data_IF_933191923181
#
_entry.id   IF_933191923181
#
_cell.length_a   1.000
_cell.length_b   1.000
_cell.length_c   1.000
_cell.angle_alpha   90.00
_cell.angle_beta   90.00
_cell.angle_gamma   90.00
#
_symmetry.space_group_name_H-M   'P 1'
#
loop_
_entity.id
_entity.type
_entity.pdbx_description
1 polymer ?
#
# COMPACT_ATOMS: atom_id res chain seq x y z
N UNK A 1 -37.84 -31.42 -44.53
CA UNK A 1 -38.32 -32.56 -44.29
C UNK A 1 -37.84 -33.90 -45.33
N UNK A 2 -37.36 -33.14 -46.30
CA UNK A 2 -37.19 -34.53 -47.95
C UNK A 2 -35.51 -34.71 -47.63
N UNK A 3 -34.58 -34.00 -47.66
CA UNK A 3 -33.10 -34.20 -47.41
C UNK A 3 -33.08 -34.77 -46.45
N UNK A 4 -33.46 -34.80 -45.52
CA UNK A 4 -33.35 -35.61 -44.06
C UNK A 4 -33.49 -36.86 -44.37
N UNK A 5 -35.13 -37.41 -44.68
CA UNK A 5 -35.39 -38.50 -45.47
C UNK A 5 -35.30 -39.47 -46.31
N UNK A 6 -34.63 -38.79 -47.14
CA UNK A 6 -33.56 -39.03 -48.64
C UNK A 6 -32.40 -39.77 -48.36
N UNK A 7 -31.47 -39.19 -46.96
CA UNK A 7 -30.64 -39.48 -46.23
C UNK A 7 -30.75 -41.04 -45.58
N UNK A 8 -32.21 -40.82 -44.62
CA UNK A 8 -32.17 -41.93 -44.07
C UNK A 8 -32.76 -43.21 -44.88
N UNK A 9 -32.94 -43.03 -45.87
CA UNK A 9 -33.38 -44.08 -47.43
C UNK A 9 -31.86 -44.64 -47.58
N UNK A 10 -30.87 -43.57 -48.22
CA UNK A 10 -29.90 -43.73 -48.91
C UNK A 10 -29.15 -44.90 -47.71
N UNK A 11 -28.97 -44.29 -46.33
CA UNK A 11 -28.39 -45.19 -44.90
C UNK A 11 -28.94 -46.56 -45.24
N UNK A 12 -30.25 -46.79 -44.96
CA UNK A 12 -31.08 -47.79 -45.07
C UNK A 12 -30.78 -49.02 -46.01
N UNK A 13 -30.91 -48.66 -47.46
CA UNK A 13 -30.42 -49.30 -48.09
C UNK A 13 -28.89 -49.65 -48.25
N UNK A 14 -27.63 -48.90 -47.95
CA UNK A 14 -26.75 -49.33 -48.13
C UNK A 14 -26.77 -50.29 -46.48
N UNK A 15 -26.98 -50.09 -45.66
CA UNK A 15 -27.03 -51.06 -44.36
C UNK A 15 -27.70 -52.53 -44.99
N UNK A 16 -28.96 -52.29 -45.77
CA UNK A 16 -29.53 -53.73 -45.96
C UNK A 16 -28.45 -54.70 -46.80
N UNK A 17 -27.77 -54.00 -47.94
CA UNK A 17 -26.59 -54.51 -48.68
C UNK A 17 -25.39 -54.58 -48.20
N UNK A 18 -24.55 -54.09 -47.43
CA UNK A 18 -23.82 -54.76 -46.40
C UNK A 18 -24.13 -55.57 -45.16
N UNK A 19 -25.20 -55.90 -44.76
CA UNK A 19 -25.80 -56.41 -43.53
C UNK A 19 -26.16 -58.38 -44.16
N UNK A 20 -26.54 -58.30 -45.52
CA UNK A 20 -26.69 -59.06 -46.94
C UNK A 20 -25.09 -59.78 -47.31
N UNK A 21 -24.04 -58.78 -47.42
CA UNK A 21 -22.87 -59.24 -47.78
C UNK A 21 -22.50 -59.76 -46.75
N UNK A 22 -22.22 -59.30 -45.48
CA UNK A 22 -21.52 -59.91 -44.55
C UNK A 22 -22.01 -61.07 -43.54
N UNK A 23 -23.45 -61.17 -43.73
CA UNK A 23 -24.16 -62.15 -43.94
C UNK A 23 -24.27 -63.65 -44.25
N UNK A 24 -23.58 -63.09 -45.50
CA UNK A 24 -23.66 -64.40 -46.57
C UNK A 24 -22.25 -65.50 -46.44
N UNK A 25 -21.30 -64.33 -45.67
CA UNK A 25 -19.87 -65.57 -45.55
C UNK A 25 -20.55 -66.72 -44.27
N UNK A 26 -21.60 -66.19 -43.69
CA UNK A 26 -21.87 -67.13 -42.74
C UNK A 26 -22.99 -68.14 -43.07
N UNK A 27 -24.18 -67.59 -44.01
CA UNK A 27 -25.18 -67.93 -44.08
C UNK A 27 -25.30 -69.05 -45.71
N UNK A 28 -23.86 -68.75 -46.46
CA UNK A 28 -23.54 -69.54 -47.87
C UNK A 28 -22.90 -70.95 -47.33
N UNK A 29 -22.60 -71.22 -46.35
CA UNK A 29 -22.30 -72.75 -45.64
C UNK A 29 -23.22 -73.00 -44.62
N UNK A 30 -23.76 -72.43 -44.36
CA UNK A 30 -25.09 -72.74 -43.48
C UNK A 30 -26.67 -72.05 -43.38
N UNK A 31 -26.93 -72.71 -44.39
CA UNK A 31 -28.44 -72.13 -45.31
C UNK A 31 -29.60 -72.32 -43.95
N UNK A 32 -30.28 -70.90 -43.64
CA UNK A 32 -31.24 -71.20 -42.47
C UNK A 32 -32.79 -72.13 -43.27
N UNK A 33 -33.05 -73.28 -42.30
CA UNK A 33 -33.75 -74.00 -42.78
C UNK A 33 -33.81 -74.26 -44.19
N UNK A 34 -32.78 -74.81 -44.29
CA UNK A 34 -32.09 -75.49 -45.48
C UNK A 34 -32.41 -74.53 -47.00
N UNK A 35 -33.05 -73.49 -46.53
CA UNK A 35 -33.34 -72.59 -47.95
C UNK A 35 -32.50 -71.39 -48.20
N UNK A 36 -31.78 -71.74 -49.46
CA UNK A 36 -30.58 -70.75 -50.30
C UNK A 36 -30.96 -69.28 -49.77
N UNK A 37 -30.51 -68.30 -49.81
CA UNK A 37 -30.70 -66.74 -49.33
C UNK A 37 -31.34 -66.17 -48.54
N UNK A 38 -32.10 -66.80 -47.20
CA UNK A 38 -32.87 -66.74 -45.98
C UNK A 38 -32.54 -66.00 -45.39
N UNK A 39 -31.43 -66.66 -44.83
CA UNK A 39 -30.82 -65.97 -43.46
C UNK A 39 -29.92 -64.66 -43.89
N UNK A 40 -29.30 -64.67 -44.84
CA UNK A 40 -28.72 -63.07 -45.84
C UNK A 40 -30.07 -62.24 -46.33
N UNK A 41 -31.05 -62.22 -46.52
CA UNK A 41 -32.16 -61.49 -46.97
C UNK A 41 -32.60 -60.69 -45.41
N UNK A 42 -32.64 -61.91 -44.62
CA UNK A 42 -33.45 -61.42 -43.08
C UNK A 42 -32.35 -60.39 -42.19
N UNK A 43 -31.09 -61.04 -42.50
CA UNK A 43 -29.89 -60.21 -41.59
C UNK A 43 -29.64 -58.38 -42.44
N UNK A 44 -29.87 -58.61 -43.90
CA UNK A 44 -30.02 -57.57 -44.52
C UNK A 44 -31.32 -56.79 -43.74
N UNK A 45 -32.21 -56.92 -43.77
CA UNK A 45 -33.03 -56.09 -43.72
C UNK A 45 -33.24 -55.89 -42.30
N UNK A 46 -33.14 -56.75 -41.18
CA UNK A 46 -32.77 -56.10 -40.02
C UNK A 46 -31.52 -55.23 -39.57
N UNK A 47 -30.64 -55.40 -40.36
CA UNK A 47 -29.39 -53.86 -40.85
C UNK A 47 -29.82 -53.04 -41.16
N UNK A 48 -30.89 -53.13 -42.35
CA UNK A 48 -31.26 -51.81 -42.94
C UNK A 48 -32.69 -51.11 -42.33
N UNK A 49 -32.93 -51.83 -41.41
CA UNK A 49 -34.01 -51.43 -39.95
C UNK A 49 -33.53 -50.10 -39.18
N UNK A 50 -32.30 -50.95 -38.61
CA UNK A 50 -31.39 -50.40 -37.83
C UNK A 50 -30.72 -49.30 -38.82
N UNK A 51 -30.19 -49.02 -39.85
CA UNK A 51 -29.70 -48.06 -40.48
C UNK A 51 -30.82 -46.92 -40.80
N UNK A 52 -31.81 -47.36 -40.77
CA UNK A 52 -32.88 -46.70 -41.31
C UNK A 52 -33.70 -45.63 -39.47
N UNK A 53 -33.40 -46.58 -38.92
CA UNK A 53 -34.01 -46.07 -37.22
C UNK A 53 -32.88 -45.04 -36.53
N UNK A 54 -31.84 -46.30 -36.14
CA UNK A 54 -30.65 -46.28 -35.02
C UNK A 54 -29.68 -45.23 -35.88
N UNK A 55 -29.69 -45.09 -36.95
CA UNK A 55 -28.00 -44.22 -37.19
C UNK A 55 -28.56 -42.35 -37.15
N UNK A 56 -28.97 -42.13 -37.77
CA UNK A 56 -29.84 -40.68 -37.57
C UNK A 56 -30.01 -40.18 -36.25
N UNK A 57 -30.24 -41.13 -35.18
CA UNK A 57 -30.59 -40.68 -33.89
C UNK A 57 -29.48 -40.44 -33.39
N UNK A 58 -27.94 -41.78 -33.58
CA UNK A 58 -27.18 -41.39 -32.76
C UNK A 58 -26.22 -40.21 -33.88
N UNK A 59 -26.33 -40.08 -34.56
CA UNK A 59 -25.58 -38.89 -35.60
C UNK A 59 -25.63 -37.28 -34.72
N UNK A 60 -27.32 -37.25 -34.68
CA UNK A 60 -27.77 -36.26 -33.90
C UNK A 60 -27.36 -36.29 -32.53
N UNK A 61 -27.27 -37.45 -31.75
CA UNK A 61 -26.75 -36.97 -30.46
C UNK A 61 -25.24 -36.93 -30.57
N UNK A 62 -24.67 -37.74 -31.26
CA UNK A 62 -23.17 -37.19 -31.18
C UNK A 62 -22.64 -35.82 -31.70
N UNK A 63 -23.71 -35.56 -32.54
CA UNK A 63 -23.45 -33.94 -32.94
C UNK A 63 -23.94 -32.74 -32.08
N UNK A 64 -25.13 -33.38 -31.33
CA UNK A 64 -25.38 -32.24 -30.01
C UNK A 64 -23.94 -32.29 -28.93
N UNK A 65 -24.03 -33.33 -28.51
CA UNK A 65 -23.01 -33.52 -27.42
C UNK A 65 -21.47 -33.15 -27.52
N UNK A 66 -21.27 -33.05 -29.12
CA UNK A 66 -19.84 -32.48 -29.60
C UNK A 66 -19.92 -30.72 -29.65
N UNK A 67 -21.36 -30.36 -30.08
CA UNK A 67 -21.32 -29.20 -29.72
C UNK A 67 -21.46 -28.37 -28.35
N UNK A 68 -22.36 -29.13 -27.52
CA UNK A 68 -22.17 -28.85 -25.84
C UNK A 68 -20.52 -28.61 -25.72
N UNK A 69 -19.91 -29.62 -25.94
CA UNK A 69 -18.30 -29.19 -25.53
C UNK A 69 -17.52 -28.50 -26.32
N UNK A 70 -17.34 -27.80 -27.44
CA UNK A 70 -17.02 -27.41 -27.85
C UNK A 70 -17.33 -25.54 -26.96
N UNK A 71 -18.60 -26.04 -27.02
CA UNK A 71 -19.46 -24.16 -26.32
C UNK A 71 -18.70 -24.49 -24.94
N UNK A 72 -18.65 -25.36 -23.80
CA UNK A 72 -18.24 -25.50 -22.82
C UNK A 72 -16.81 -24.98 -22.64
N UNK A 73 -15.75 -25.07 -23.43
CA UNK A 73 -13.96 -25.03 -23.38
C UNK A 73 -13.99 -23.68 -23.83
N UNK A 74 -14.82 -23.00 -25.09
CA UNK A 74 -14.92 -21.85 -25.37
C UNK A 74 -15.41 -20.93 -23.82
N UNK A 75 -16.12 -21.12 -23.71
CA UNK A 75 -16.86 -20.10 -22.20
C UNK A 75 -16.14 -20.27 -21.23
N UNK A 76 -15.43 -21.59 -20.47
CA UNK A 76 -14.30 -21.56 -19.72
C UNK A 76 -13.22 -20.87 -20.36
N UNK A 77 -12.31 -20.91 -21.36
CA UNK A 77 -11.15 -20.28 -21.93
C UNK A 77 -11.74 -18.57 -21.55
N UNK A 78 -12.57 -18.28 -22.28
CA UNK A 78 -12.87 -16.95 -21.94
C UNK A 78 -13.01 -16.39 -20.20
N UNK A 79 -13.75 -17.14 -19.45
CA UNK A 79 -14.23 -16.77 -18.16
C UNK A 79 -12.73 -16.89 -17.88
N UNK A 80 -11.50 -17.43 -17.95
CA UNK A 80 -9.77 -17.50 -17.46
C UNK A 80 -9.00 -16.26 -17.99
N UNK A 81 -9.79 -16.06 -19.45
CA UNK A 81 -8.68 -15.04 -20.16
C UNK A 81 -8.96 -13.94 -19.37
N UNK A 82 -10.48 -13.45 -19.05
CA UNK A 82 -11.25 -12.34 -18.25
C UNK A 82 -10.71 -12.35 -17.17
N UNK A 83 -10.47 -13.72 -16.06
CA UNK A 83 -10.09 -13.28 -15.28
C UNK A 83 -8.24 -12.68 -14.84
N UNK A 84 -7.65 -13.59 -15.97
CA UNK A 84 -6.17 -13.07 -16.35
C UNK A 84 -5.88 -11.48 -16.44
N UNK A 85 -6.72 -11.22 -17.53
CA UNK A 85 -7.17 -9.71 -17.92
C UNK A 85 -7.28 -8.78 -16.80
N UNK A 86 -8.32 -9.02 -16.05
CA UNK A 86 -8.78 -8.23 -14.61
C UNK A 86 -7.51 -8.10 -13.73
N UNK A 87 -6.97 -9.72 -13.36
CA UNK A 87 -5.04 -9.35 -12.84
C UNK A 87 -4.50 -8.59 -13.24
N UNK A 88 -4.01 -8.75 -14.37
CA UNK A 88 -3.31 -8.05 -14.81
C UNK A 88 -3.73 -6.78 -15.05
N UNK A 89 -4.63 -6.29 -15.06
CA UNK A 89 -4.65 -4.36 -15.12
C UNK A 89 -5.01 -4.00 -13.62
N UNK A 90 -5.18 -4.90 -12.80
CA UNK A 90 -4.66 -4.33 -11.21
C UNK A 90 -3.66 -4.42 -10.49
N UNK A 91 -2.67 -5.68 -11.53
CA UNK A 91 -1.50 -5.46 -10.88
C UNK A 91 -0.71 -4.43 -11.73
N UNK A 92 -0.82 -4.16 -12.82
CA UNK A 92 -0.11 -2.76 -13.59
C UNK A 92 -0.52 -1.54 -12.90
N UNK A 93 -2.17 -1.34 -12.50
CA UNK A 93 -2.04 -0.01 -12.03
C UNK A 93 -1.74 0.07 -10.46
N UNK A 94 -1.45 -1.17 -9.65
CA UNK A 94 -0.80 -0.91 -8.52
C UNK A 94 0.73 -0.34 -8.56
N UNK A 95 1.01 -0.88 -10.07
CA UNK A 95 3.12 -0.71 -9.72
C UNK A 95 2.89 0.28 -10.78
N UNK A 96 1.66 1.13 -11.46
CA UNK A 96 2.25 2.23 -11.48
C UNK A 96 1.59 3.56 -10.24
N UNK A 97 1.21 2.96 -9.54
CA UNK A 97 0.48 4.44 -8.55
C UNK A 97 2.14 3.68 -7.45
N UNK A 98 2.80 2.58 -7.31
CA UNK A 98 4.16 2.80 -6.49
C UNK A 98 5.23 3.42 -7.61
N UNK A 99 5.41 3.27 -8.63
CA UNK A 99 6.30 4.19 -9.31
C UNK A 99 5.76 5.56 -9.42
N UNK A 100 4.38 6.16 -9.54
CA UNK A 100 4.25 7.31 -9.81
C UNK A 100 4.19 8.50 -7.77
N UNK A 101 4.51 7.58 -6.74
CA UNK A 101 4.62 8.05 -5.64
C UNK A 101 5.96 7.40 -5.09
N UNK A 102 6.80 6.43 -5.35
CA UNK A 102 7.88 6.17 -5.04
C UNK A 102 7.09 5.35 -3.14
N UNK A 103 8.70 4.44 -3.03
CA UNK A 103 8.28 3.64 -1.65
C UNK A 103 8.36 4.76 -0.68
N UNK A 104 8.67 5.74 -1.19
CA UNK A 104 9.45 7.22 0.13
C UNK A 104 8.77 8.28 0.19
N UNK A 105 7.20 8.73 -0.54
CA UNK A 105 7.03 10.11 0.23
C UNK A 105 6.11 9.96 1.64
N UNK A 106 6.56 11.22 1.65
CA UNK A 106 5.95 12.14 3.02
C UNK A 106 5.35 13.10 2.90
N UNK A 107 3.80 12.78 3.09
CA UNK A 107 3.00 14.01 3.32
C UNK A 107 3.36 14.70 4.52
N UNK A 108 3.10 16.31 4.37
CA UNK A 108 3.44 16.89 4.88
C UNK A 108 1.74 17.34 5.75
N UNK A 109 2.09 17.96 6.87
CA UNK A 109 1.15 18.33 8.19
C UNK A 109 1.42 19.85 8.16
N UNK A 110 0.63 20.80 7.94
CA UNK A 110 0.61 22.16 8.20
C UNK A 110 1.26 22.67 9.91
N UNK A 111 1.84 21.75 10.65
CA UNK A 111 2.32 22.11 11.98
C UNK A 111 3.73 22.18 11.17
N UNK A 112 4.12 21.39 10.85
CA UNK A 112 5.56 21.10 10.13
C UNK A 112 5.69 22.08 9.26
N UNK A 113 4.73 22.41 8.53
CA UNK A 113 5.55 23.67 7.78
C UNK A 113 5.70 25.27 8.52
N UNK A 114 4.39 25.08 9.38
CA UNK A 114 4.80 26.31 10.36
C UNK A 114 6.32 26.98 11.08
N UNK A 115 6.62 25.40 11.21
CA UNK A 115 7.56 25.25 12.41
C UNK A 115 8.71 25.50 11.60
N UNK A 116 8.78 25.36 10.17
CA UNK A 116 10.15 25.82 9.65
C UNK A 116 11.66 25.01 9.10
N UNK A 117 11.56 23.65 10.26
CA UNK A 117 12.42 23.61 10.43
C UNK A 117 13.10 22.24 8.93
N UNK A 118 11.94 21.94 8.59
CA UNK A 118 12.00 20.70 7.79
C UNK A 118 12.42 21.12 6.49
N UNK A 119 12.87 22.72 5.87
CA UNK A 119 13.52 23.11 4.72
C UNK A 119 14.94 22.81 5.05
N UNK A 120 15.07 22.84 6.06
CA UNK A 120 16.78 22.85 6.28
C UNK A 120 17.14 21.38 6.38
N UNK A 121 16.48 20.32 7.23
CA UNK A 121 16.50 19.42 7.07
C UNK A 121 16.47 18.47 5.91
N UNK A 122 15.92 18.96 5.16
CA UNK A 122 15.55 18.21 3.46
C UNK A 122 17.04 18.30 3.02
N UNK A 123 17.26 20.31 3.14
CA UNK A 123 18.12 20.74 2.23
C UNK A 123 19.80 19.81 2.76
N UNK A 124 19.84 19.53 3.80
CA UNK A 124 20.86 18.74 4.67
C UNK A 124 21.04 17.08 4.19
N UNK A 125 19.88 16.73 3.69
CA UNK A 125 19.47 15.15 2.85
C UNK A 125 18.92 14.03 3.85
N UNK A 126 18.82 14.89 4.81
CA UNK A 126 18.48 13.75 6.64
C UNK A 126 16.71 13.37 5.39
N UNK A 127 16.00 13.80 5.03
CA UNK A 127 14.80 13.42 4.71
C UNK A 127 14.86 13.24 2.94
N UNK A 128 14.16 12.17 2.54
CA UNK A 128 13.59 12.17 1.35
C UNK A 128 12.96 13.27 0.34
N UNK A 129 13.92 13.28 -0.99
CA UNK A 129 13.30 14.19 -1.79
C UNK A 129 11.99 15.23 -2.15
N UNK A 130 10.83 13.61 -2.17
CA UNK A 130 9.92 13.56 -2.49
C UNK A 130 8.92 14.27 -1.30
N UNK A 131 8.19 15.89 -1.12
CA UNK A 131 7.17 16.37 -0.39
C UNK A 131 5.80 15.52 -1.09
N UNK A 132 4.96 15.55 -0.06
CA UNK A 132 3.47 15.19 -0.61
C UNK A 132 2.90 16.89 0.29
N UNK A 133 2.45 17.47 -0.69
CA UNK A 133 1.31 18.57 0.12
C UNK A 133 -0.27 18.39 0.01
N UNK A 134 -0.94 17.83 0.67
CA UNK A 134 -2.41 17.91 0.07
C UNK A 134 -2.66 19.21 -0.01
N UNK A 135 -3.95 19.15 -0.85
CA UNK A 135 -4.55 20.12 -0.91
C UNK A 135 -4.95 21.10 0.15
N UNK A 136 -5.57 19.95 0.83
CA UNK A 136 -6.74 20.28 2.34
C UNK A 136 -5.45 21.28 3.26
N UNK A 137 -4.53 21.25 3.21
CA UNK A 137 -3.47 21.43 4.22
C UNK A 137 -2.43 22.62 3.85
N UNK A 138 -2.83 22.93 2.38
CA UNK A 138 -2.84 24.50 1.94
C UNK A 138 -3.68 25.25 1.91
N UNK A 139 -4.94 24.79 2.16
CA UNK A 139 -6.56 25.54 2.60
C UNK A 139 -6.22 25.89 4.08
N UNK A 140 -5.79 24.79 4.67
CA UNK A 140 -5.34 25.01 6.38
C UNK A 140 -4.25 25.83 6.44
N UNK A 141 -3.04 25.71 5.89
CA UNK A 141 -2.27 27.09 6.15
C UNK A 141 -2.48 28.23 5.78
N UNK A 142 -3.46 27.91 5.14
CA UNK A 142 -3.94 29.89 4.14
C UNK A 142 -5.14 30.20 5.23
N UNK A 143 -5.84 29.46 5.80
CA UNK A 143 -6.79 29.66 6.72
C UNK A 143 -5.98 30.50 8.19
N UNK A 144 -4.93 30.23 8.17
CA UNK A 144 -3.79 30.36 9.61
C UNK A 144 -3.30 31.61 9.02
N UNK A 145 -2.95 31.64 7.90
CA UNK A 145 -2.49 33.22 7.22
C UNK A 145 -3.28 34.38 6.90
N UNK A 146 -4.36 34.05 6.81
CA UNK A 146 -5.47 34.83 7.00
C UNK A 146 -6.39 35.08 8.67
N UNK A 147 -5.78 34.75 9.67
CA UNK A 147 -6.06 34.30 11.07
C UNK A 147 -6.03 36.02 11.39
N UNK A 148 -7.26 36.34 12.12
CA UNK A 148 -7.33 37.86 12.78
C UNK A 148 -6.19 38.18 13.96
N UNK A 149 -5.52 36.59 14.67
CA UNK A 149 -4.47 36.93 15.13
C UNK A 149 -3.35 36.99 14.79
N UNK A 150 -2.63 38.16 14.90
CA UNK A 150 -0.92 38.32 14.53
C UNK A 150 0.09 37.69 14.33
N UNK A 151 -0.20 36.24 15.80
CA UNK A 151 0.88 35.63 16.00
C UNK A 151 0.77 34.62 15.00
N UNK A 152 -0.80 33.94 14.84
CA UNK A 152 -1.09 33.05 13.57
C UNK A 152 -0.79 33.25 12.35
N UNK A 153 -1.57 34.58 12.47
CA UNK A 153 -1.45 35.10 10.58
C UNK A 153 0.28 34.97 10.09
N UNK A 154 0.98 35.29 11.00
CA UNK A 154 2.66 35.64 10.74
C UNK A 154 3.51 34.55 10.43
N UNK A 155 2.51 33.56 11.38
CA UNK A 155 3.11 32.08 11.45
C UNK A 155 2.63 31.04 9.90
N UNK A 156 1.75 31.47 9.65
CA UNK A 156 0.89 31.00 8.33
C UNK A 156 1.71 31.42 7.06
N UNK A 157 1.67 32.86 7.20
CA UNK A 157 2.52 33.42 5.70
C UNK A 157 3.61 33.20 5.83
N UNK A 158 4.93 32.65 7.08
CA UNK A 158 6.14 32.35 7.08
C UNK A 158 5.99 30.79 6.61
N UNK A 159 4.96 30.30 6.93
CA UNK A 159 4.57 28.78 6.44
C UNK A 159 4.78 28.51 4.61
N UNK A 160 3.60 29.71 4.24
CA UNK A 160 3.77 29.62 2.87
C UNK A 160 4.75 29.85 2.07
N UNK A 161 5.74 30.92 2.78
CA UNK A 161 7.29 31.79 2.15
C UNK A 161 8.25 30.24 1.75
N UNK A 162 8.22 29.11 3.27
CA UNK A 162 9.09 28.13 3.69
C UNK A 162 8.32 27.44 2.00
N UNK A 163 7.19 26.92 1.89
CA UNK A 163 7.04 26.31 0.45
C UNK A 163 7.24 27.04 -0.51
N UNK A 164 7.39 27.95 -1.03
CA UNK A 164 7.67 28.48 -2.31
C UNK A 164 9.01 28.43 -2.37
N UNK A 165 10.27 28.72 -0.95
CA UNK A 165 11.42 28.28 -1.32
C UNK A 165 11.53 27.05 -1.48
N UNK A 166 11.24 26.59 -0.77
CA UNK A 166 11.54 24.88 -0.80
C UNK A 166 10.89 24.34 -2.40
N UNK A 167 9.81 24.90 -3.02
CA UNK A 167 9.71 24.43 -4.67
C UNK A 167 10.89 25.21 -5.64
N UNK A 168 11.44 26.57 -5.07
CA UNK A 168 12.41 26.16 -6.09
C UNK A 168 13.30 26.08 -5.88
N UNK A 169 14.32 25.09 -4.92
CA UNK A 169 15.23 24.35 -4.76
C UNK A 169 14.78 23.04 -5.44
N UNK A 170 15.85 22.83 -6.37
CA UNK A 170 15.87 22.04 -7.70
C UNK A 170 16.16 20.44 -6.92
N UNK A 171 16.80 20.35 -5.84
CA UNK A 171 16.80 18.92 -4.44
C UNK A 171 15.84 18.99 -4.21
N UNK A 172 14.69 19.26 -4.05
CA UNK A 172 13.13 19.30 -2.75
C UNK A 172 12.23 18.84 -4.04
N UNK A 173 11.98 17.96 -4.21
CA UNK A 173 10.39 17.97 -5.05
C UNK A 173 9.22 17.71 -4.09
N UNK A 174 8.77 19.24 -4.29
CA UNK A 174 6.96 18.92 -3.98
C UNK A 174 5.87 18.46 -4.93
N UNK A 175 5.45 17.82 -4.65
CA UNK A 175 4.61 17.35 -5.30
C UNK A 175 2.79 17.81 -4.80
N UNK A 176 1.82 18.57 -5.20
CA UNK A 176 0.91 18.62 -4.57
C UNK A 176 -0.62 17.66 -5.13
N UNK A 177 -1.34 17.27 -3.91
CA UNK A 177 -2.15 16.05 -4.18
C UNK A 177 -3.53 16.96 -3.84
N UNK A 178 -4.72 16.65 -5.28
CA UNK A 178 -5.83 16.89 -4.80
C UNK A 178 -6.74 15.66 -4.66
N UNK A 179 -6.44 15.36 -3.60
CA UNK A 179 -7.60 14.48 -3.10
C UNK A 179 -7.59 14.55 -1.54
N UNK A 180 -9.18 14.64 -1.50
CA UNK A 180 -10.01 14.84 -0.01
C UNK A 180 -11.12 13.87 -0.21
N UNK A 181 -11.55 13.24 1.16
CA UNK A 181 -12.22 12.75 1.79
C UNK A 181 -13.57 13.60 2.36
N UNK A 182 -14.61 13.67 1.54
CA UNK A 182 -15.31 14.71 2.14
C UNK A 182 -16.18 13.93 3.87
N UNK A 183 -16.36 13.17 3.51
CA UNK A 183 -16.95 11.89 4.66
C UNK A 183 -16.32 12.12 5.83
N UNK A 184 -14.84 12.90 6.06
CA UNK A 184 -13.93 12.70 6.84
C UNK A 184 -13.76 14.51 7.55
N UNK A 185 -14.21 14.83 8.49
CA UNK A 185 -14.21 16.37 9.02
C UNK A 185 -12.88 16.67 9.23
N UNK A 186 -12.43 15.95 9.99
CA UNK A 186 -10.74 16.45 10.56
C UNK A 186 -9.74 16.09 9.82
N UNK A 187 -8.78 16.96 9.60
CA UNK A 187 -8.05 17.33 8.55
C UNK A 187 -6.31 16.39 9.12
N UNK A 188 -6.41 15.82 10.51
CA UNK A 188 -5.59 15.08 10.64
C UNK A 188 -6.12 13.34 10.31
N UNK A 189 -7.36 13.54 10.67
CA UNK A 189 -8.01 11.75 9.91
C UNK A 189 -8.12 12.02 8.48
N UNK A 190 -7.97 12.89 7.61
CA UNK A 190 -7.68 12.71 6.48
C UNK A 190 -6.65 12.72 5.77
N UNK A 191 -5.45 13.18 6.82
CA UNK A 191 -4.15 12.95 6.52
C UNK A 191 -3.82 11.61 6.95
N UNK A 192 -4.11 11.01 8.13
CA UNK A 192 -3.86 9.37 8.37
C UNK A 192 -4.46 8.54 7.18
N UNK A 193 -6.22 8.93 6.87
CA UNK A 193 -6.47 8.21 5.49
C UNK A 193 -5.80 7.87 4.20
N UNK A 194 -5.29 9.30 3.84
CA UNK A 194 -4.31 9.59 2.46
C UNK A 194 -3.33 8.78 3.03
N UNK A 195 -2.49 8.77 4.11
CA UNK A 195 -1.18 7.95 4.65
C UNK A 195 -1.60 6.59 4.24
N UNK A 196 -2.46 6.18 4.72
CA UNK A 196 -2.43 4.70 4.48
C UNK A 196 -3.07 4.06 3.04
N UNK A 197 -3.55 5.20 2.52
CA UNK A 197 -3.86 4.78 1.13
C UNK A 197 -2.35 4.82 -0.01
N UNK A 198 -1.50 6.03 0.50
CA UNK A 198 -0.40 5.89 -0.25
C UNK A 198 0.37 5.27 0.40
N UNK A 199 0.38 4.86 1.15
CA UNK A 199 1.32 3.92 2.07
C UNK A 199 2.87 4.89 2.10
N UNK A 200 2.35 6.29 2.32
CA UNK A 200 3.43 7.08 3.24
C UNK A 200 3.71 7.22 4.13
N UNK A 201 4.85 7.86 4.63
CA UNK A 201 4.91 8.53 6.21
C UNK A 201 4.39 10.05 6.36
N UNK A 202 3.70 10.06 7.67
CA UNK A 202 3.56 11.57 7.64
C UNK A 202 4.74 12.67 8.56
N UNK A 203 4.90 13.50 8.08
CA UNK A 203 5.85 14.68 8.61
C UNK A 203 4.93 15.54 9.71
N UNK A 204 5.30 15.79 10.97
CA UNK A 204 4.26 16.84 11.87
C UNK A 204 5.27 17.31 12.92
N UNK A 205 5.16 17.71 13.56
CA UNK A 205 4.98 18.55 15.05
C UNK A 205 4.57 17.76 15.71
N UNK A 206 2.93 17.93 15.36
CA UNK A 206 1.92 17.59 16.36
C UNK A 206 1.98 16.08 16.72
N UNK A 207 1.86 16.41 18.64
CA UNK A 207 1.94 15.06 19.58
C UNK A 207 0.84 14.47 19.40
N UNK A 208 -0.47 14.41 18.72
CA UNK A 208 -1.71 14.13 19.19
C UNK A 208 -1.67 13.28 17.92
N UNK A 209 -1.64 13.95 16.27
CA UNK A 209 -1.60 12.90 15.54
C UNK A 209 -0.79 12.42 15.40
N UNK A 210 0.63 12.37 15.70
CA UNK A 210 1.55 11.63 16.13
C UNK A 210 0.65 10.38 17.12
N UNK A 211 0.54 10.47 17.77
CA UNK A 211 -0.20 9.03 18.69
C UNK A 211 -1.14 8.45 17.51
N UNK A 212 -2.15 9.62 16.63
CA UNK A 212 -3.17 8.90 15.97
C UNK A 212 -2.77 8.39 14.87
N UNK A 213 -1.64 8.41 14.66
CA UNK A 213 -1.43 8.01 13.09
C UNK A 213 -0.45 6.61 13.66
N UNK A 214 0.16 6.33 14.57
CA UNK A 214 0.93 5.61 15.00
C UNK A 214 0.17 4.41 14.90
N UNK A 215 -1.11 4.88 15.85
CA UNK A 215 -1.84 4.01 16.42
C UNK A 215 -2.62 3.06 15.42
N UNK A 216 -2.96 3.97 13.98
CA UNK A 216 -3.74 3.61 12.80
C UNK A 216 -2.22 2.91 11.97
N UNK A 217 -1.40 2.54 12.27
CA UNK A 217 0.03 1.47 12.25
C UNK A 217 0.47 2.86 10.60
N UNK A 218 0.40 3.89 10.45
CA UNK A 218 1.20 4.79 9.93
C UNK A 218 2.63 5.57 10.21
N UNK A 219 3.46 5.39 9.92
CA UNK A 219 4.94 5.94 10.26
C UNK A 219 5.34 7.05 10.54
N UNK A 220 5.37 7.83 11.14
CA UNK A 220 5.49 9.51 11.78
C UNK A 220 6.86 9.78 11.95
N UNK A 221 7.18 10.88 11.26
CA UNK A 221 8.47 11.51 11.35
C UNK A 221 8.33 12.70 12.02
N UNK A 222 8.63 12.65 13.14
CA UNK A 222 8.01 13.55 14.05
C UNK A 222 9.70 14.85 14.38
N UNK A 223 9.45 15.76 14.46
CA UNK A 223 10.73 17.15 14.24
C UNK A 223 11.13 17.33 15.30
N UNK A 224 10.68 17.23 16.54
CA UNK A 224 10.54 17.47 17.38
C UNK A 224 10.79 16.26 18.42
N UNK A 225 11.13 14.52 17.92
CA UNK A 225 11.63 13.24 18.22
C UNK A 225 12.53 14.24 17.29
N UNK A 226 13.13 14.02 16.02
CA UNK A 226 14.03 13.81 15.29
C UNK A 226 15.22 14.98 16.34
N UNK A 227 14.40 16.49 16.62
CA UNK A 227 15.12 17.41 17.43
C UNK A 227 16.08 16.58 18.52
N UNK A 228 15.51 16.09 19.41
CA UNK A 228 15.85 15.30 20.77
C UNK A 228 16.58 14.08 20.58
N UNK A 229 16.06 13.15 19.46
CA UNK A 229 17.56 12.26 19.22
C UNK A 229 18.93 12.92 18.80
N UNK A 230 19.20 14.06 18.15
CA UNK A 230 20.51 14.73 18.06
C UNK A 230 20.86 15.31 19.16
N UNK A 231 20.29 15.43 20.34
CA UNK A 231 20.92 16.14 21.72
C UNK A 231 22.33 15.75 21.96
N UNK A 232 23.15 15.94 22.22
CA UNK A 232 24.45 15.82 22.90
C UNK A 232 23.92 14.65 23.79
N UNK A 233 25.34 13.55 24.00
CA UNK A 233 25.11 12.18 24.81
C UNK A 233 26.06 12.46 25.49
N UNK A 234 25.49 12.92 26.85
CA UNK A 234 26.74 12.64 28.21
C UNK A 234 26.97 11.59 28.82
N UNK A 235 27.45 10.70 29.22
CA UNK A 235 27.54 9.43 30.11
C UNK A 235 28.02 10.34 31.83
N UNK A 236 27.42 9.26 32.68
CA UNK A 236 27.92 9.34 33.77
C UNK A 236 29.31 9.37 33.96
N UNK A 237 29.76 10.13 34.77
CA UNK A 237 31.09 10.22 35.35
C UNK A 237 31.83 11.59 34.21
N UNK A 238 31.45 11.62 33.01
CA UNK A 238 31.82 12.34 31.91
C UNK A 238 32.16 14.18 32.89
N UNK A 239 33.20 14.57 32.61
CA UNK A 239 33.22 15.75 32.93
C UNK A 239 32.87 17.01 31.74
N UNK A 240 31.89 18.04 32.18
CA UNK A 240 31.63 19.36 31.56
C UNK A 240 32.05 20.75 32.07
N UNK A 241 31.87 21.84 31.41
CA UNK A 241 31.79 22.85 31.81
C UNK A 241 30.56 23.64 31.80
N UNK A 242 29.74 24.23 32.62
CA UNK A 242 28.52 24.44 32.89
C UNK A 242 28.31 26.58 33.41
N UNK A 243 27.83 26.87 32.64
CA UNK A 243 27.56 28.46 33.24
C UNK A 243 26.01 28.12 34.34
N UNK A 244 26.46 28.39 35.48
CA UNK A 244 24.97 28.83 36.08
C UNK A 244 24.31 29.87 35.91
N UNK A 245 23.07 29.99 35.44
CA UNK A 245 22.13 31.08 34.70
C UNK A 245 21.47 31.42 36.17
N UNK A 246 20.26 30.38 36.61
CA UNK A 246 19.08 30.59 37.70
C UNK A 246 19.38 29.76 39.07
N UNK A 247 18.58 30.05 40.03
CA UNK A 247 18.37 29.52 40.71
C UNK A 247 17.62 27.84 40.81
N UNK A 248 18.04 26.68 41.24
CA UNK A 248 17.55 25.48 40.79
C UNK A 248 15.99 25.72 41.95
N UNK A 249 15.60 24.13 41.60
CA UNK A 249 14.06 24.15 41.98
C UNK A 249 14.85 23.62 43.67
N UNK A 250 15.52 22.61 44.02
CA UNK A 250 15.69 22.51 45.19
C UNK A 250 16.41 23.42 46.15
N UNK A 251 16.79 23.45 47.69
CA UNK A 251 17.62 24.22 48.11
C UNK A 251 19.06 23.88 47.62
N UNK A 252 19.61 24.87 47.56
CA UNK A 252 21.09 24.82 47.13
C UNK A 252 21.81 24.26 45.19
N UNK A 253 20.66 23.68 45.01
CA UNK A 253 20.59 23.92 42.87
C UNK A 253 20.98 24.82 42.28
N UNK A 254 21.83 24.65 41.37
CA UNK A 254 21.60 25.90 40.63
C UNK A 254 21.20 24.90 39.02
N UNK A 255 21.04 25.78 37.93
CA UNK A 255 20.74 25.71 36.71
C UNK A 255 21.21 26.09 35.66
N UNK A 256 21.99 25.63 34.70
CA UNK A 256 22.58 26.05 33.46
C UNK A 256 21.76 25.04 32.22
N UNK A 257 22.64 25.48 31.08
CA UNK A 257 21.89 25.07 29.84
C UNK A 257 23.00 24.63 29.13
N UNK A 258 23.49 23.30 28.40
CA UNK A 258 24.41 23.00 27.57
C UNK A 258 23.99 23.66 26.00
N UNK A 259 24.56 24.32 25.09
CA UNK A 259 24.69 24.79 23.72
C UNK A 259 23.51 24.28 23.24
N UNK A 260 22.93 23.42 22.79
CA UNK A 260 22.22 22.68 22.98
C UNK A 260 20.27 22.74 23.17
N UNK A 261 20.42 23.52 24.49
CA UNK A 261 19.18 23.82 25.10
C UNK A 261 19.41 22.55 26.36
N UNK A 262 19.64 21.61 26.21
CA UNK A 262 20.19 20.85 27.54
C UNK A 262 20.13 21.39 28.75
N UNK A 263 18.91 21.35 29.87
CA UNK A 263 18.86 21.47 31.07
C UNK A 263 20.12 20.86 31.90
N UNK A 264 20.65 21.40 32.57
CA UNK A 264 21.54 20.58 33.52
C UNK A 264 21.92 21.89 35.09
N UNK A 265 20.84 20.69 36.12
CA UNK A 265 21.21 20.80 37.58
C UNK A 265 22.79 20.57 38.04
N UNK A 266 23.06 21.53 38.62
CA UNK A 266 23.94 21.57 39.14
C UNK A 266 23.99 21.55 41.10
N UNK A 267 24.27 20.04 41.59
CA UNK A 267 24.43 20.12 43.25
C UNK A 267 25.13 21.12 43.81
N UNK A 268 24.89 22.19 44.67
CA UNK A 268 25.35 23.00 45.38
C UNK A 268 25.59 24.28 44.42
N UNK A 269 24.94 24.32 43.18
CA UNK A 269 25.05 25.23 42.21
C UNK A 269 24.68 26.51 42.74
N UNK A 270 23.49 26.81 43.93
CA UNK A 270 23.20 28.19 44.05
C UNK A 270 24.34 29.59 44.53
N UNK A 271 25.07 29.10 45.00
CA UNK A 271 26.32 30.10 45.05
C UNK A 271 27.27 30.40 44.28
N UNK A 272 26.82 29.84 43.36
CA UNK A 272 27.94 30.03 41.58
C UNK A 272 27.19 30.63 40.59
N UNK A 273 26.14 31.10 40.76
CA UNK A 273 24.87 32.22 40.02
C UNK A 273 26.18 32.84 38.93
N UNK A 274 25.59 32.83 38.00
CA UNK A 274 26.64 33.78 37.05
C UNK A 274 28.20 33.12 36.60
N UNK A 275 28.91 32.22 37.05
CA UNK A 275 30.09 31.79 37.14
C UNK A 275 29.73 30.07 36.15
N UNK A 276 31.53 29.77 35.08
CA UNK A 276 31.31 28.71 34.72
C UNK A 276 32.56 28.07 35.53
N UNK A 277 31.62 26.84 35.72
CA UNK A 277 31.96 25.87 36.44
C UNK A 277 32.75 24.45 36.16
N UNK A 278 33.42 23.97 36.63
CA UNK A 278 33.89 22.58 36.18
C UNK A 278 32.98 21.31 37.02
N UNK A 279 32.17 20.73 36.10
CA UNK A 279 31.61 19.83 37.50
C UNK A 279 31.38 18.15 36.47
N UNK A 280 30.73 17.24 36.60
CA UNK A 280 31.05 15.93 36.66
C UNK A 280 29.36 15.40 36.80
N UNK A 281 28.87 15.09 35.30
CA UNK A 281 27.41 14.36 35.34
C UNK A 281 27.56 13.07 36.10
N UNK A 282 26.44 13.08 36.97
CA UNK A 282 26.25 12.18 37.91
C UNK A 282 25.08 11.33 37.70
N UNK A 283 23.66 11.87 37.15
CA UNK A 283 22.38 11.35 36.57
C UNK A 283 22.17 11.93 35.79
N UNK A 284 21.41 11.28 34.82
CA UNK A 284 20.65 11.82 33.49
C UNK A 284 19.25 10.95 33.57
N UNK A 285 18.36 12.18 33.40
CA UNK A 285 16.51 12.15 33.42
C UNK A 285 16.24 12.36 32.20
N UNK A 286 15.37 11.46 31.88
CA UNK A 286 14.37 11.69 30.79
C UNK A 286 13.31 12.12 30.86
N UNK A 287 12.88 13.69 30.61
CA UNK A 287 11.47 13.79 31.15
C UNK A 287 10.79 13.78 29.11
N UNK A 288 8.80 14.27 30.09
CA UNK A 288 8.54 15.06 28.43
C UNK A 288 9.06 15.68 27.77
N UNK A 289 9.37 16.67 28.31
CA UNK A 289 10.04 18.18 28.07
C UNK A 289 11.21 17.91 27.35
N UNK A 290 11.95 16.65 27.57
CA UNK A 290 14.00 16.15 26.69
C UNK A 290 14.32 15.97 28.03
N UNK A 291 15.72 15.56 27.69
CA UNK A 291 16.94 15.41 28.69
C UNK A 291 17.22 16.46 29.81
N UNK A 292 17.30 15.84 30.82
CA UNK A 292 17.68 16.54 32.05
C UNK A 292 19.17 16.13 32.80
N UNK A 293 20.01 16.69 32.94
CA UNK A 293 21.73 16.48 33.25
C UNK A 293 21.74 16.86 34.67
N UNK A 294 21.79 15.93 35.82
CA UNK A 294 22.18 16.35 37.42
C UNK A 294 24.17 15.99 37.03
N UNK A 295 24.33 17.27 37.87
CA UNK A 295 25.85 17.22 38.02
C UNK A 295 26.43 17.44 39.04
N UNK A 296 27.51 17.28 39.77
CA UNK A 296 28.19 17.35 41.07
C UNK A 296 29.48 18.50 40.93
N UNK A 297 29.58 19.32 41.68
CA UNK A 297 30.70 20.17 41.20
C UNK A 297 32.61 19.29 41.54
N UNK A 298 33.36 19.35 40.41
CA UNK A 298 34.17 18.50 40.44
C UNK A 298 35.59 19.48 41.99
N UNK A 299 35.53 18.45 42.84
CA UNK A 299 36.21 18.86 44.19
C UNK A 299 37.76 18.78 43.43
N UNK A 300 38.68 19.86 43.36
CA UNK A 300 40.41 20.33 43.22
C UNK A 300 40.60 18.92 44.34
N UNK A 301 41.30 18.03 44.08
CA UNK A 301 42.31 17.52 44.97
C UNK A 301 43.25 18.82 45.27
N UNK A 302 42.99 18.57 46.85
CA UNK A 302 43.85 19.29 47.61
C UNK A 302 45.47 18.29 47.58
#
# INVERSE_FOLDING_TARGET
>A
MLKKAFIRIILGVGFTFLGFILSNVYFNTHPLFGISYLGQTLAGFIAGTIGLLLIPILIEHLKNSIQRMVVSIIRETNQQLQKRREQQQSQSSEKDKRAQFGFESILVDTSAIIDGRIGEIMNLGFLPSLLIVPRFILVELQHVADSTDVLKRNRGRRGLELLEQMRKNPEIKIRIVDKDFLQIKGVDSKLVRLAKEMRSKILTTDYNLNKVAKVSGVKVLNVNELSNAIKTVVLPGERIRVKVIQEGKELRQGVGYLPDGTMVVVEEGKNLMGQIVDVQVSRIFQTAAGRMIFVQLVKKAV
#
